data_IF_111665369656
#
_entry.id   IF_111665369656
#
_cell.length_a   1.000
_cell.length_b   1.000
_cell.length_c   1.000
_cell.angle_alpha   90.00
_cell.angle_beta   90.00
_cell.angle_gamma   90.00
#
_symmetry.space_group_name_H-M   'P 1'
#
loop_
_entity.id
_entity.type
_entity.pdbx_description
1 polymer ?
2 non-polymer ?
3 water ?
#
# COMPACT_ATOMS: atom_id res chain seq x y z
N UNK A 7 -2.94 13.24 -13.65
CA UNK A 7 -3.57 12.05 -14.21
C UNK A 7 -2.54 11.15 -14.90
N UNK A 8 -1.75 10.43 -14.11
CA UNK A 8 -0.76 9.50 -14.65
C UNK A 8 -1.39 8.54 -15.67
N UNK A 9 -0.59 8.11 -16.64
CA UNK A 9 -0.98 7.00 -17.49
C UNK A 9 0.17 6.02 -17.65
N UNK A 10 0.06 4.87 -17.00
CA UNK A 10 1.09 3.86 -17.18
C UNK A 10 1.30 3.76 -18.68
N UNK A 11 2.55 3.58 -19.09
CA UNK A 11 2.87 3.46 -20.49
C UNK A 11 2.46 2.08 -21.02
N UNK A 12 1.87 1.27 -20.14
CA UNK A 12 1.56 -0.11 -20.47
C UNK A 12 0.25 -0.22 -21.22
N UNK A 13 -0.48 0.88 -21.31
CA UNK A 13 -1.67 0.91 -22.13
C UNK A 13 -2.98 1.09 -21.36
N UNK A 14 -4.07 0.73 -22.01
CA UNK A 14 -5.41 0.97 -21.53
C UNK A 14 -5.79 0.10 -20.32
N UNK A 15 -5.34 -1.15 -20.32
CA UNK A 15 -5.53 -2.04 -19.18
C UNK A 15 -4.27 -2.89 -18.91
N UNK A 16 -4.17 -3.44 -17.71
CA UNK A 16 -3.05 -4.30 -17.40
C UNK A 16 -2.88 -5.41 -18.43
N UNK A 17 -1.65 -5.60 -18.88
CA UNK A 17 -1.31 -6.67 -19.80
C UNK A 17 -1.47 -8.06 -19.16
N UNK A 18 -1.68 -8.08 -17.85
CA UNK A 18 -1.86 -9.35 -17.19
C UNK A 18 -3.26 -9.87 -17.46
N UNK A 19 -4.18 -8.99 -17.84
CA UNK A 19 -5.57 -9.39 -18.05
C UNK A 19 -5.81 -10.06 -19.41
N UNK A 20 -6.48 -11.21 -19.38
CA UNK A 20 -6.71 -12.00 -20.59
C UNK A 20 -7.90 -11.45 -21.35
N UNK A 21 -8.97 -11.18 -20.62
CA UNK A 21 -10.19 -10.66 -21.18
C UNK A 21 -10.16 -9.16 -21.05
N UNK A 22 -11.23 -8.51 -21.47
CA UNK A 22 -11.39 -7.07 -21.35
C UNK A 22 -11.87 -6.68 -19.95
N UNK A 23 -11.15 -5.76 -19.31
CA UNK A 23 -11.50 -5.24 -18.00
C UNK A 23 -12.70 -4.28 -18.08
N UNK A 24 -13.74 -4.52 -17.29
CA UNK A 24 -14.82 -3.55 -17.21
C UNK A 24 -14.43 -2.44 -16.26
N UNK A 25 -14.54 -1.19 -16.72
CA UNK A 25 -13.86 -0.06 -16.08
C UNK A 25 -13.54 -0.29 -14.60
N UNK A 26 -14.50 -0.62 -13.75
CA UNK A 26 -15.90 -0.82 -14.09
C UNK A 26 -16.41 -1.67 -12.96
N UNK A 27 -17.63 -2.18 -13.09
CA UNK A 27 -18.19 -3.09 -12.10
C UNK A 27 -17.79 -4.57 -12.33
N UNK A 28 -16.56 -4.88 -11.94
CA UNK A 28 -16.09 -6.24 -11.67
C UNK A 28 -14.79 -6.09 -10.83
N UNK A 29 -14.20 -7.20 -10.36
CA UNK A 29 -13.12 -7.14 -9.36
C UNK A 29 -11.83 -6.45 -9.84
N UNK A 30 -11.15 -5.73 -8.95
CA UNK A 30 -9.96 -4.94 -9.32
C UNK A 30 -8.88 -4.81 -8.23
N UNK A 31 -7.71 -4.29 -8.59
CA UNK A 31 -6.64 -4.09 -7.62
C UNK A 31 -6.09 -2.68 -7.69
N UNK A 32 -5.51 -2.25 -6.58
CA UNK A 32 -4.96 -0.90 -6.45
C UNK A 32 -3.62 -0.97 -5.73
N UNK A 33 -2.61 -0.32 -6.28
CA UNK A 33 -1.30 -0.20 -5.64
C UNK A 33 -1.15 1.18 -5.04
N UNK A 34 -1.03 1.26 -3.72
CA UNK A 34 -0.70 2.53 -3.09
C UNK A 34 0.80 2.63 -2.92
N UNK A 35 1.36 3.76 -3.29
CA UNK A 35 2.78 4.02 -3.10
C UNK A 35 2.97 5.33 -2.35
N UNK A 36 3.73 5.29 -1.26
CA UNK A 36 4.13 6.50 -0.58
C UNK A 36 5.61 6.68 -0.72
N UNK A 37 6.03 7.87 -1.12
CA UNK A 37 7.45 8.18 -1.21
C UNK A 37 7.80 9.10 -0.08
N UNK A 38 8.82 8.72 0.69
CA UNK A 38 9.26 9.47 1.89
C UNK A 38 8.60 9.00 3.19
N UNK A 49 15.41 7.02 -7.02
CA UNK A 49 14.95 8.29 -7.57
C UNK A 49 13.46 8.27 -7.93
N UNK A 50 12.60 8.20 -6.92
CA UNK A 50 13.01 7.99 -5.53
C UNK A 50 12.54 6.60 -5.10
N UNK A 51 12.83 6.20 -3.87
CA UNK A 51 12.36 4.90 -3.41
C UNK A 51 11.06 5.00 -2.62
N UNK A 52 10.23 3.98 -2.76
CA UNK A 52 8.94 3.97 -2.10
C UNK A 52 9.03 3.34 -0.70
N UNK A 53 8.57 4.08 0.31
CA UNK A 53 8.52 3.57 1.68
C UNK A 53 7.22 2.85 1.99
N UNK A 54 6.11 3.36 1.46
CA UNK A 54 4.84 2.65 1.57
C UNK A 54 4.64 1.85 0.30
N UNK A 55 4.29 0.57 0.47
CA UNK A 55 4.06 -0.33 -0.66
C UNK A 55 2.92 -1.27 -0.35
N UNK A 56 1.69 -0.81 -0.59
CA UNK A 56 0.50 -1.56 -0.26
C UNK A 56 -0.40 -1.88 -1.44
N UNK A 57 -0.64 -3.17 -1.66
CA UNK A 57 -1.55 -3.64 -2.70
C UNK A 57 -2.90 -4.00 -2.08
N UNK A 58 -3.97 -3.57 -2.73
CA UNK A 58 -5.31 -3.93 -2.28
C UNK A 58 -6.08 -4.59 -3.40
N UNK A 59 -6.56 -5.80 -3.16
CA UNK A 59 -7.50 -6.39 -4.09
C UNK A 59 -8.92 -6.29 -3.58
N UNK A 60 -9.82 -5.89 -4.46
CA UNK A 60 -11.21 -5.67 -4.11
C UNK A 60 -12.15 -6.63 -4.83
N UNK A 61 -12.64 -7.62 -4.11
CA UNK A 61 -13.64 -8.53 -4.64
C UNK A 61 -15.03 -7.87 -4.78
N UNK A 62 -15.47 -7.58 -6.01
CA UNK A 62 -16.79 -6.98 -6.24
C UNK A 62 -17.96 -7.78 -5.68
N UNK A 63 -18.12 -9.03 -6.12
CA UNK A 63 -19.31 -9.78 -5.71
C UNK A 63 -19.37 -9.92 -4.20
N UNK A 64 -18.24 -10.20 -3.57
CA UNK A 64 -18.21 -10.42 -2.12
C UNK A 64 -18.24 -9.14 -1.29
N UNK A 65 -17.87 -8.01 -1.89
CA UNK A 65 -17.74 -6.76 -1.14
C UNK A 65 -16.61 -6.84 -0.10
N UNK A 66 -15.56 -7.58 -0.42
CA UNK A 66 -14.43 -7.74 0.48
C UNK A 66 -13.15 -7.16 -0.11
N UNK A 67 -12.18 -6.93 0.77
CA UNK A 67 -10.92 -6.33 0.38
C UNK A 67 -9.78 -7.07 1.03
N UNK A 68 -8.67 -7.19 0.29
CA UNK A 68 -7.47 -7.80 0.85
C UNK A 68 -6.26 -6.87 0.74
N UNK A 69 -5.62 -6.62 1.87
CA UNK A 69 -4.44 -5.75 1.93
C UNK A 69 -3.15 -6.56 2.06
N UNK A 70 -2.12 -6.15 1.33
CA UNK A 70 -0.83 -6.81 1.38
C UNK A 70 0.28 -5.76 1.31
N UNK A 71 1.17 -5.79 2.29
CA UNK A 71 2.30 -4.89 2.22
C UNK A 71 3.49 -5.63 1.63
N UNK A 72 4.08 -5.05 0.60
CA UNK A 72 5.25 -5.68 0.01
C UNK A 72 6.48 -5.13 0.70
N UNK A 73 7.22 -6.02 1.36
CA UNK A 73 8.39 -5.59 2.13
C UNK A 73 9.35 -4.76 1.28
N UNK A 74 9.74 -3.62 1.83
CA UNK A 74 10.73 -2.74 1.22
C UNK A 74 11.91 -3.53 0.61
N UNK A 75 12.38 -4.52 1.34
CA UNK A 75 13.62 -5.19 0.98
C UNK A 75 13.39 -6.55 0.33
N UNK A 76 12.15 -6.85 -0.07
CA UNK A 76 11.88 -8.16 -0.64
C UNK A 76 12.74 -8.38 -1.87
N UNK A 77 13.32 -9.57 -1.96
CA UNK A 77 14.30 -9.89 -2.98
C UNK A 77 13.56 -10.40 -4.20
N UNK A 78 13.44 -9.57 -5.23
CA UNK A 78 12.59 -9.86 -6.36
C UNK A 78 13.24 -9.44 -7.66
N UNK A 79 12.75 -9.96 -8.77
CA UNK A 79 13.27 -9.54 -10.06
C UNK A 79 12.67 -8.20 -10.50
N UNK A 80 13.56 -7.24 -10.73
CA UNK A 80 13.16 -5.97 -11.31
C UNK A 80 13.46 -5.98 -12.80
N UNK A 81 12.42 -6.11 -13.62
CA UNK A 81 12.57 -6.31 -15.06
C UNK A 81 13.52 -5.30 -15.70
N UNK A 82 14.62 -5.80 -16.28
CA UNK A 82 15.59 -4.93 -16.90
C UNK A 82 16.69 -4.56 -15.92
N UNK A 83 16.64 -5.17 -14.74
CA UNK A 83 17.59 -4.82 -13.69
C UNK A 83 18.04 -5.97 -12.79
N UNK A 84 17.49 -7.17 -12.98
CA UNK A 84 17.89 -8.30 -12.17
C UNK A 84 17.28 -8.31 -10.78
N UNK A 85 17.57 -9.35 -10.01
CA UNK A 85 17.13 -9.42 -8.63
C UNK A 85 17.72 -8.31 -7.79
N UNK A 86 16.86 -7.70 -6.99
CA UNK A 86 17.21 -6.55 -6.19
C UNK A 86 16.14 -6.34 -5.11
N UNK A 87 16.35 -5.33 -4.25
CA UNK A 87 15.34 -4.96 -3.27
C UNK A 87 14.15 -4.38 -3.97
N UNK A 88 12.96 -4.83 -3.60
CA UNK A 88 11.75 -4.31 -4.19
C UNK A 88 11.70 -2.79 -4.27
N UNK A 89 12.25 -2.14 -3.25
CA UNK A 89 12.14 -0.71 -3.13
C UNK A 89 12.86 0.02 -4.25
N UNK A 90 13.84 -0.62 -4.86
CA UNK A 90 14.67 0.06 -5.86
C UNK A 90 13.93 0.24 -7.18
N UNK A 91 12.90 -0.56 -7.41
CA UNK A 91 12.12 -0.47 -8.64
C UNK A 91 11.67 0.95 -8.92
N UNK A 92 11.03 1.56 -7.94
CA UNK A 92 10.53 2.92 -8.13
C UNK A 92 11.70 3.88 -8.30
N UNK A 93 12.85 3.47 -7.79
CA UNK A 93 14.06 4.26 -7.98
C UNK A 93 14.56 4.16 -9.43
N UNK A 94 14.66 2.95 -9.97
CA UNK A 94 15.19 2.75 -11.32
C UNK A 94 14.25 3.13 -12.44
N UNK A 95 12.95 3.22 -12.16
CA UNK A 95 11.97 3.41 -13.22
C UNK A 95 10.64 4.03 -12.87
N UNK A 96 10.47 4.48 -11.63
CA UNK A 96 9.24 5.16 -11.28
C UNK A 96 8.07 4.20 -11.28
N UNK A 97 6.88 4.77 -11.35
CA UNK A 97 5.65 4.03 -11.12
C UNK A 97 5.53 2.81 -12.02
N UNK A 98 5.92 2.99 -13.27
CA UNK A 98 5.75 1.96 -14.27
C UNK A 98 6.62 0.74 -14.00
N UNK A 99 7.84 0.97 -13.55
CA UNK A 99 8.74 -0.13 -13.26
C UNK A 99 8.23 -0.93 -12.05
N UNK A 100 7.73 -0.21 -11.06
CA UNK A 100 7.19 -0.81 -9.85
C UNK A 100 5.95 -1.64 -10.16
N UNK A 101 5.09 -1.12 -11.00
CA UNK A 101 3.90 -1.87 -11.38
C UNK A 101 4.33 -3.17 -12.06
N UNK A 102 5.31 -3.08 -12.95
CA UNK A 102 5.82 -4.26 -13.62
C UNK A 102 6.31 -5.27 -12.60
N UNK A 103 7.10 -4.79 -11.65
CA UNK A 103 7.69 -5.65 -10.64
C UNK A 103 6.64 -6.39 -9.84
N UNK A 104 5.63 -5.68 -9.40
CA UNK A 104 4.53 -6.30 -8.66
C UNK A 104 3.79 -7.34 -9.51
N UNK A 105 3.41 -6.97 -10.74
CA UNK A 105 2.69 -7.89 -11.62
C UNK A 105 3.52 -9.15 -11.93
N UNK A 106 4.82 -8.96 -12.13
CA UNK A 106 5.72 -10.08 -12.40
C UNK A 106 5.78 -10.96 -11.17
N UNK A 107 5.91 -10.34 -10.01
CA UNK A 107 6.12 -11.05 -8.77
C UNK A 107 4.87 -11.74 -8.25
N UNK A 108 3.75 -11.01 -8.20
CA UNK A 108 2.49 -11.58 -7.74
C UNK A 108 1.70 -12.26 -8.85
N UNK A 109 2.09 -12.02 -10.10
CA UNK A 109 1.38 -12.59 -11.23
C UNK A 109 -0.12 -12.27 -11.17
N UNK A 110 -0.44 -11.04 -10.83
CA UNK A 110 -1.79 -10.53 -10.98
C UNK A 110 -1.75 -9.18 -11.70
N UNK A 111 -2.89 -8.77 -12.26
CA UNK A 111 -3.00 -7.43 -12.83
C UNK A 111 -3.04 -6.41 -11.71
N UNK A 112 -2.39 -5.28 -11.95
CA UNK A 112 -2.48 -4.13 -11.08
C UNK A 112 -3.28 -3.09 -11.84
N UNK A 113 -4.56 -2.97 -11.52
CA UNK A 113 -5.45 -2.16 -12.33
C UNK A 113 -5.28 -0.65 -12.11
N UNK A 114 -5.02 -0.25 -10.87
CA UNK A 114 -4.83 1.16 -10.55
C UNK A 114 -3.65 1.34 -9.64
N UNK A 115 -3.03 2.51 -9.72
CA UNK A 115 -1.95 2.84 -8.83
C UNK A 115 -2.14 4.28 -8.42
N UNK A 116 -1.91 4.57 -7.14
CA UNK A 116 -1.84 5.94 -6.68
C UNK A 116 -0.57 6.19 -5.90
N UNK A 117 0.17 7.21 -6.31
CA UNK A 117 1.42 7.59 -5.68
C UNK A 117 1.27 8.93 -4.95
N UNK A 118 1.95 9.06 -3.82
CA UNK A 118 1.87 10.28 -3.05
C UNK A 118 3.07 10.45 -2.14
N UNK A 119 3.44 11.69 -1.87
CA UNK A 119 4.43 11.95 -0.83
C UNK A 119 3.69 12.00 0.50
N UNK A 120 4.44 11.89 1.59
CA UNK A 120 3.83 11.83 2.91
C UNK A 120 3.23 13.17 3.35
N UNK A 121 3.49 14.20 2.58
CA UNK A 121 2.85 15.48 2.81
C UNK A 121 1.39 15.37 2.51
N UNK A 122 1.07 14.97 1.28
CA UNK A 122 -0.31 14.85 0.86
C UNK A 122 -1.02 13.97 1.88
N UNK A 123 -0.31 12.94 2.33
CA UNK A 123 -0.83 12.02 3.34
C UNK A 123 -1.30 12.77 4.60
N UNK A 124 -0.50 13.73 5.03
CA UNK A 124 -0.78 14.45 6.26
C UNK A 124 -1.95 15.38 6.12
N UNK A 125 -2.09 15.97 4.93
CA UNK A 125 -3.23 16.82 4.65
C UNK A 125 -4.51 16.04 4.67
N UNK A 126 -4.51 14.88 4.04
CA UNK A 126 -5.67 14.00 4.08
C UNK A 126 -6.13 13.73 5.51
N UNK A 127 -5.21 13.35 6.38
CA UNK A 127 -5.61 12.93 7.72
C UNK A 127 -6.38 14.00 8.48
N UNK A 128 -5.82 15.18 8.68
CA UNK A 128 -6.60 16.18 9.39
C UNK A 128 -7.55 17.01 8.52
N UNK A 129 -7.56 16.77 7.22
CA UNK A 129 -8.68 17.22 6.41
C UNK A 129 -9.87 16.39 6.86
N UNK A 130 -9.62 15.17 7.32
CA UNK A 130 -10.69 14.35 7.86
C UNK A 130 -10.88 14.59 9.34
N UNK A 131 -10.13 15.54 9.90
CA UNK A 131 -10.13 15.79 11.34
C UNK A 131 -9.58 14.64 12.11
N UNK A 132 -8.50 14.08 11.61
CA UNK A 132 -7.77 13.03 12.30
C UNK A 132 -8.32 11.65 12.06
N UNK A 133 -7.48 10.65 12.36
CA UNK A 133 -7.89 9.26 12.26
C UNK A 133 -7.83 8.55 13.61
N UNK A 134 -8.82 7.70 13.84
CA UNK A 134 -8.88 6.87 15.04
C UNK A 134 -7.77 5.82 14.96
N UNK A 135 -6.95 5.75 16.00
CA UNK A 135 -5.95 4.71 16.09
C UNK A 135 -5.80 4.26 17.54
N UNK A 136 -5.90 2.96 17.77
CA UNK A 136 -5.69 2.43 19.10
C UNK A 136 -4.23 2.08 19.33
N UNK A 137 -3.52 2.95 20.02
CA UNK A 137 -2.12 2.70 20.39
C UNK A 137 -2.06 1.67 21.52
N UNK A 138 -1.18 0.69 21.39
CA UNK A 138 -1.12 -0.36 22.41
C UNK A 138 0.24 -0.55 23.09
N UNK A 139 1.30 -0.03 22.49
CA UNK A 139 2.65 -0.43 22.88
C UNK A 139 3.52 0.72 23.37
N UNK A 140 4.06 0.57 24.58
CA UNK A 140 4.98 1.58 25.13
C UNK A 140 6.24 1.68 24.28
N UNK A 141 6.72 0.53 23.80
CA UNK A 141 7.92 0.51 22.96
C UNK A 141 7.71 1.53 21.87
N UNK A 142 6.56 1.42 21.21
CA UNK A 142 6.19 2.31 20.11
C UNK A 142 6.04 3.78 20.52
N UNK A 143 5.37 4.03 21.62
CA UNK A 143 5.25 5.39 22.13
C UNK A 143 6.63 6.03 22.30
N UNK A 144 7.54 5.26 22.90
CA UNK A 144 8.89 5.74 23.12
C UNK A 144 9.67 5.99 21.83
N UNK A 145 9.58 5.07 20.87
CA UNK A 145 10.37 5.28 19.66
C UNK A 145 9.90 6.52 18.92
N UNK A 146 8.59 6.70 18.81
CA UNK A 146 8.09 7.91 18.21
C UNK A 146 8.56 9.12 18.99
N UNK A 147 8.53 9.03 20.32
CA UNK A 147 8.93 10.14 21.17
C UNK A 147 10.33 10.60 20.79
N UNK A 148 11.20 9.63 20.54
CA UNK A 148 12.59 9.87 20.22
C UNK A 148 12.79 10.22 18.76
N UNK A 149 12.02 9.58 17.88
CA UNK A 149 12.11 9.85 16.45
C UNK A 149 11.85 11.32 16.25
N UNK A 150 10.87 11.83 16.98
CA UNK A 150 10.33 13.16 16.75
C UNK A 150 10.87 14.16 17.75
N UNK A 151 11.83 13.71 18.56
CA UNK A 151 12.35 14.53 19.65
C UNK A 151 11.22 15.17 20.46
N UNK A 152 10.20 14.37 20.77
CA UNK A 152 9.15 14.77 21.69
C UNK A 152 8.11 15.68 21.11
N UNK A 153 8.15 15.93 19.81
CA UNK A 153 7.12 16.79 19.23
C UNK A 153 5.82 16.02 19.13
N UNK A 154 5.95 14.72 18.90
CA UNK A 154 4.83 13.81 18.84
C UNK A 154 4.87 12.88 20.02
N UNK A 155 3.87 12.97 20.90
CA UNK A 155 3.79 12.03 22.00
C UNK A 155 2.41 11.40 22.18
N UNK A 156 2.31 10.15 21.72
CA UNK A 156 1.07 9.37 21.78
C UNK A 156 0.73 8.89 23.19
N UNK A 157 -0.50 8.45 23.39
CA UNK A 157 -0.89 7.80 24.66
C UNK A 157 -1.55 6.47 24.35
N UNK A 158 -1.68 5.61 25.34
CA UNK A 158 -2.37 4.35 25.13
C UNK A 158 -3.87 4.53 24.93
N UNK A 159 -4.47 3.55 24.25
CA UNK A 159 -5.91 3.54 24.05
C UNK A 159 -6.34 4.20 22.77
N UNK A 160 -7.65 4.31 22.58
CA UNK A 160 -8.23 4.82 21.34
C UNK A 160 -8.32 6.34 21.28
N UNK A 161 -7.54 6.94 20.39
CA UNK A 161 -7.56 8.38 20.22
C UNK A 161 -7.66 8.77 18.76
N UNK A 162 -7.99 10.02 18.52
CA UNK A 162 -7.96 10.54 17.16
C UNK A 162 -6.66 11.30 16.93
N UNK A 163 -5.81 10.77 16.06
CA UNK A 163 -4.55 11.42 15.70
C UNK A 163 -4.70 12.44 14.58
N UNK A 164 -3.90 13.51 14.65
CA UNK A 164 -3.77 14.45 13.56
C UNK A 164 -2.63 13.99 12.63
N UNK A 165 -2.49 14.65 11.49
CA UNK A 165 -1.58 14.23 10.45
C UNK A 165 -0.14 14.07 10.89
N UNK A 166 0.35 15.04 11.65
CA UNK A 166 1.71 14.96 12.20
C UNK A 166 1.88 13.68 13.02
N UNK A 167 0.88 13.34 13.82
CA UNK A 167 0.93 12.19 14.71
C UNK A 167 0.79 10.88 13.94
N UNK A 168 -0.22 10.85 13.08
CA UNK A 168 -0.40 9.76 12.15
C UNK A 168 0.86 9.56 11.30
N UNK A 169 1.44 10.65 10.80
CA UNK A 169 2.67 10.56 10.01
C UNK A 169 3.80 9.85 10.76
N UNK A 170 4.05 10.31 11.98
CA UNK A 170 5.09 9.73 12.82
C UNK A 170 4.85 8.26 13.14
N UNK A 171 3.59 7.92 13.41
CA UNK A 171 3.21 6.53 13.66
C UNK A 171 3.59 5.66 12.47
N UNK A 172 3.39 6.20 11.28
CA UNK A 172 3.50 5.46 10.05
C UNK A 172 4.96 5.33 9.56
N UNK A 173 5.86 6.11 10.15
CA UNK A 173 7.25 6.10 9.73
C UNK A 173 8.16 5.33 10.68
N UNK A 174 7.75 5.27 11.94
CA UNK A 174 8.56 4.65 12.98
C UNK A 174 9.01 3.26 12.60
N UNK A 175 10.26 2.93 12.94
CA UNK A 175 10.88 1.68 12.52
C UNK A 175 12.12 1.37 13.34
N UNK A 176 12.20 0.13 13.84
CA UNK A 176 13.35 -0.29 14.65
C UNK A 176 14.69 -0.21 13.91
N UNK A 179 16.08 -5.04 10.54
CA UNK A 179 15.84 -3.89 9.65
C UNK A 179 14.63 -4.11 8.73
N UNK A 180 13.47 -4.43 9.32
CA UNK A 180 12.32 -4.88 8.54
C UNK A 180 10.95 -4.20 8.81
N UNK A 181 9.87 -4.92 8.49
CA UNK A 181 8.54 -4.31 8.44
C UNK A 181 7.47 -4.93 9.36
N UNK A 182 6.67 -4.02 9.88
CA UNK A 182 5.70 -4.18 10.95
C UNK A 182 5.24 -2.74 10.79
N UNK A 183 6.13 -2.00 10.17
CA UNK A 183 5.86 -0.70 9.61
C UNK A 183 4.77 -0.82 8.56
N UNK A 184 4.84 -1.87 7.75
CA UNK A 184 3.84 -2.09 6.72
C UNK A 184 2.50 -2.34 7.38
N UNK A 185 2.53 -3.06 8.50
CA UNK A 185 1.33 -3.30 9.32
C UNK A 185 0.69 -2.01 9.87
N UNK A 186 1.53 -1.06 10.28
CA UNK A 186 1.07 0.22 10.74
C UNK A 186 0.48 1.02 9.59
N UNK A 187 1.06 0.85 8.41
CA UNK A 187 0.60 1.57 7.24
C UNK A 187 -0.79 1.08 6.87
N UNK A 188 -0.95 -0.23 6.79
CA UNK A 188 -2.26 -0.78 6.49
C UNK A 188 -3.31 -0.41 7.54
N UNK A 189 -2.86 -0.28 8.78
CA UNK A 189 -3.75 0.01 9.90
C UNK A 189 -4.34 1.43 9.77
N UNK A 190 -3.48 2.39 9.47
CA UNK A 190 -3.90 3.77 9.32
C UNK A 190 -4.70 4.00 8.04
N UNK A 191 -4.33 3.27 7.00
CA UNK A 191 -5.01 3.41 5.72
C UNK A 191 -6.46 2.94 5.83
N UNK A 192 -6.67 1.84 6.53
CA UNK A 192 -8.02 1.39 6.78
C UNK A 192 -8.73 2.35 7.71
N UNK A 193 -8.00 2.97 8.62
CA UNK A 193 -8.58 4.00 9.49
C UNK A 193 -9.08 5.19 8.67
N UNK A 194 -8.27 5.61 7.70
CA UNK A 194 -8.63 6.70 6.78
C UNK A 194 -9.94 6.42 6.05
N UNK A 195 -10.06 5.21 5.51
CA UNK A 195 -11.31 4.78 4.87
C UNK A 195 -12.47 4.89 5.86
N UNK A 196 -12.28 4.37 7.07
CA UNK A 196 -13.31 4.43 8.09
C UNK A 196 -13.71 5.88 8.36
N UNK A 197 -12.74 6.76 8.61
CA UNK A 197 -13.07 8.12 8.95
C UNK A 197 -13.73 8.84 7.78
N UNK A 198 -13.44 8.38 6.57
CA UNK A 198 -13.97 9.04 5.39
C UNK A 198 -15.42 8.69 5.16
N UNK A 199 -15.83 7.52 5.63
CA UNK A 199 -17.17 7.03 5.35
C UNK A 199 -18.21 7.72 6.25
N UNK A 200 -17.77 8.25 7.39
CA UNK A 200 -18.64 9.04 8.23
C UNK A 200 -18.68 10.52 7.79
N UNK A 201 -19.05 10.73 6.52
CA UNK A 201 -19.36 12.07 6.02
C UNK A 201 -20.08 11.98 4.68
N UNK A 212 -13.40 15.73 -4.81
CA UNK A 212 -12.08 15.50 -4.28
C UNK A 212 -12.11 15.44 -2.76
N UNK A 213 -10.99 15.83 -2.16
CA UNK A 213 -10.91 16.09 -0.74
C UNK A 213 -10.34 17.50 -0.53
N UNK A 214 -9.21 17.83 -1.19
CA UNK A 214 -8.49 16.91 -2.09
C UNK A 214 -7.15 16.45 -1.51
N UNK A 215 -6.55 15.40 -2.08
CA UNK A 215 -6.93 14.82 -3.36
C UNK A 215 -6.05 15.53 -4.38
N UNK A 216 -5.01 16.17 -3.84
CA UNK A 216 -4.22 17.17 -4.55
C UNK A 216 -2.91 16.63 -5.10
N UNK A 217 -2.06 16.16 -4.19
CA UNK A 217 -0.74 15.63 -4.52
C UNK A 217 -0.77 14.13 -4.83
N UNK A 218 -1.97 13.59 -5.00
CA UNK A 218 -2.09 12.21 -5.42
C UNK A 218 -1.96 12.13 -6.93
N UNK A 219 -0.99 11.35 -7.39
CA UNK A 219 -0.87 11.01 -8.79
C UNK A 219 -1.47 9.64 -8.96
N UNK A 220 -2.48 9.51 -9.83
CA UNK A 220 -3.13 8.23 -10.06
C UNK A 220 -3.31 7.99 -11.56
N UNK A 221 -3.46 6.72 -11.95
CA UNK A 221 -3.83 6.38 -13.32
C UNK A 221 -5.34 6.41 -13.44
N UNK A 222 -5.93 7.19 -12.56
CA UNK A 222 -7.37 7.29 -12.45
C UNK A 222 -7.80 8.76 -12.51
N UNK A 223 -8.97 9.03 -13.06
CA UNK A 223 -9.54 10.37 -12.98
C UNK A 223 -10.28 10.51 -11.64
N UNK A 224 -10.33 11.73 -11.11
CA UNK A 224 -11.06 11.96 -9.88
C UNK A 224 -12.50 11.50 -10.07
N UNK A 225 -13.04 11.79 -11.24
CA UNK A 225 -14.42 11.42 -11.53
C UNK A 225 -14.61 9.92 -11.35
N UNK A 226 -13.74 9.12 -11.97
CA UNK A 226 -13.78 7.66 -11.81
C UNK A 226 -13.55 7.24 -10.37
N UNK A 227 -12.52 7.81 -9.76
CA UNK A 227 -12.23 7.59 -8.35
C UNK A 227 -13.47 7.77 -7.49
N UNK A 228 -14.15 8.91 -7.67
CA UNK A 228 -15.37 9.19 -6.91
C UNK A 228 -16.42 8.09 -6.99
N UNK A 229 -16.55 7.46 -8.14
CA UNK A 229 -17.53 6.41 -8.33
C UNK A 229 -17.19 5.13 -7.57
N UNK A 230 -15.91 4.93 -7.29
CA UNK A 230 -15.47 3.74 -6.57
C UNK A 230 -15.65 3.90 -5.10
N UNK A 231 -15.87 5.13 -4.66
CA UNK A 231 -15.91 5.42 -3.23
C UNK A 231 -17.04 4.69 -2.55
N UNK A 232 -18.26 4.86 -3.02
CA UNK A 232 -19.36 4.12 -2.40
C UNK A 232 -19.01 2.66 -2.11
N UNK A 233 -18.46 1.98 -3.12
CA UNK A 233 -18.13 0.57 -3.00
C UNK A 233 -17.02 0.36 -1.98
N UNK A 234 -15.94 1.10 -2.17
CA UNK A 234 -14.76 0.94 -1.34
C UNK A 234 -15.15 1.24 0.11
N UNK A 235 -16.22 2.01 0.25
CA UNK A 235 -16.58 2.63 1.51
C UNK A 235 -17.66 1.85 2.25
N UNK A 236 -17.98 0.67 1.73
CA UNK A 236 -18.98 -0.14 2.37
C UNK A 236 -18.64 -1.59 2.14
N UNK A 237 -17.43 -1.96 2.53
CA UNK A 237 -16.99 -3.34 2.44
C UNK A 237 -17.58 -4.15 3.57
N UNK A 238 -17.94 -5.38 3.26
CA UNK A 238 -18.39 -6.29 4.28
C UNK A 238 -17.25 -6.85 5.13
N UNK A 239 -16.01 -6.66 4.68
CA UNK A 239 -14.85 -7.04 5.50
C UNK A 239 -13.53 -6.70 4.84
N UNK A 240 -12.54 -6.33 5.67
CA UNK A 240 -11.16 -6.16 5.20
C UNK A 240 -10.20 -7.15 5.86
N UNK A 241 -9.20 -7.58 5.10
CA UNK A 241 -8.29 -8.63 5.57
C UNK A 241 -6.89 -8.33 5.09
N UNK A 242 -5.91 -8.60 5.94
CA UNK A 242 -4.52 -8.41 5.60
C UNK A 242 -3.93 -9.74 5.23
N UNK A 243 -3.04 -9.75 4.26
CA UNK A 243 -2.23 -10.92 4.04
C UNK A 243 -0.77 -10.54 4.11
N UNK A 244 0.05 -11.55 4.30
CA UNK A 244 1.42 -11.33 4.65
C UNK A 244 2.30 -12.30 3.89
N UNK A 245 3.33 -11.76 3.26
CA UNK A 245 4.41 -12.58 2.71
C UNK A 245 5.47 -12.83 3.79
N UNK A 246 5.63 -14.08 4.19
CA UNK A 246 6.68 -14.47 5.11
C UNK A 246 7.99 -14.75 4.34
N UNK A 247 9.10 -14.84 5.05
CA UNK A 247 10.40 -14.99 4.41
C UNK A 247 11.51 -14.89 5.45
N UNK A 248 12.74 -14.69 5.00
CA UNK A 248 13.89 -14.65 5.90
C UNK A 248 14.97 -13.71 5.42
N UNK A 249 15.84 -13.29 6.34
CA UNK A 249 16.93 -12.39 6.03
C UNK A 249 17.95 -13.10 5.12
N UNK A 250 18.31 -12.44 4.04
CA UNK A 250 19.33 -12.94 3.10
C UNK A 250 20.34 -11.83 2.93
N UNK A 251 21.52 -12.03 3.52
CA UNK A 251 22.56 -11.00 3.55
C UNK A 251 23.87 -11.51 2.96
N UNK A 252 23.85 -11.82 1.67
CA UNK A 252 25.02 -12.41 1.01
C UNK A 252 26.29 -11.64 1.37
N UNK A 253 26.27 -10.32 1.25
CA UNK A 253 27.49 -9.54 1.47
C UNK A 253 27.23 -8.25 2.22
N UNK A 254 26.63 -8.37 3.39
CA UNK A 254 26.27 -7.19 4.16
C UNK A 254 25.25 -6.35 3.42
N UNK A 255 24.70 -6.88 2.33
CA UNK A 255 23.56 -6.25 1.67
C UNK A 255 22.29 -6.96 2.08
N UNK A 256 21.37 -6.24 2.71
CA UNK A 256 20.17 -6.86 3.27
C UNK A 256 18.98 -7.04 2.32
N UNK A 257 18.54 -8.27 2.15
CA UNK A 257 17.34 -8.56 1.38
C UNK A 257 16.43 -9.46 2.17
N UNK A 258 15.15 -9.36 1.91
CA UNK A 258 14.21 -10.22 2.57
C UNK A 258 13.85 -11.28 1.56
N UNK A 259 14.39 -12.47 1.75
CA UNK A 259 14.09 -13.59 0.86
C UNK A 259 12.69 -14.13 1.11
N UNK A 260 11.87 -14.15 0.07
CA UNK A 260 10.51 -14.63 0.22
C UNK A 260 10.41 -16.16 0.33
N UNK A 261 9.63 -16.59 1.33
CA UNK A 261 9.20 -17.96 1.43
C UNK A 261 8.35 -18.33 0.21
N UNK A 262 8.86 -19.25 -0.60
CA UNK A 262 8.21 -19.58 -1.88
C UNK A 262 6.87 -20.28 -1.74
N UNK A 263 6.69 -21.07 -0.70
CA UNK A 263 5.40 -21.72 -0.52
C UNK A 263 4.34 -20.69 -0.16
N UNK A 264 4.70 -19.77 0.72
CA UNK A 264 3.78 -18.71 1.08
C UNK A 264 3.46 -17.81 -0.11
N UNK A 265 4.45 -17.54 -0.95
CA UNK A 265 4.20 -16.68 -2.11
C UNK A 265 3.13 -17.28 -3.00
N UNK A 266 3.26 -18.57 -3.30
CA UNK A 266 2.37 -19.27 -4.22
C UNK A 266 0.96 -19.28 -3.67
N UNK A 267 0.85 -19.50 -2.38
CA UNK A 267 -0.46 -19.42 -1.75
C UNK A 267 -1.09 -18.05 -1.97
N UNK A 268 -0.35 -17.00 -1.60
CA UNK A 268 -0.79 -15.64 -1.75
C UNK A 268 -1.23 -15.34 -3.19
N UNK A 269 -0.41 -15.72 -4.17
CA UNK A 269 -0.79 -15.52 -5.57
C UNK A 269 -2.15 -16.16 -5.84
N UNK A 270 -2.32 -17.39 -5.37
CA UNK A 270 -3.54 -18.14 -5.67
C UNK A 270 -4.76 -17.46 -5.05
N UNK A 271 -4.60 -16.94 -3.85
CA UNK A 271 -5.66 -16.23 -3.17
C UNK A 271 -5.98 -14.93 -3.91
N UNK A 272 -4.94 -14.22 -4.35
CA UNK A 272 -5.12 -12.97 -5.07
C UNK A 272 -5.80 -13.18 -6.41
N UNK A 273 -5.39 -14.21 -7.14
CA UNK A 273 -5.93 -14.43 -8.46
C UNK A 273 -7.42 -14.78 -8.36
N UNK A 274 -7.77 -15.51 -7.31
CA UNK A 274 -9.15 -15.74 -7.01
C UNK A 274 -9.96 -14.44 -6.86
N UNK A 275 -9.63 -13.61 -5.85
CA UNK A 275 -10.34 -12.36 -5.61
C UNK A 275 -10.59 -11.64 -6.95
N UNK A 276 -9.53 -11.49 -7.73
CA UNK A 276 -9.59 -10.89 -9.07
C UNK A 276 -10.34 -11.77 -10.09
N UNK A 277 -10.47 -13.05 -9.79
CA UNK A 277 -11.12 -13.98 -10.70
C UNK A 277 -10.39 -14.19 -12.02
N UNK A 278 -9.05 -14.25 -11.96
CA UNK A 278 -8.22 -14.49 -13.15
C UNK A 278 -7.58 -15.89 -13.11
N UNK A 279 -6.94 -16.28 -14.21
CA UNK A 279 -6.38 -17.62 -14.36
C UNK A 279 -7.46 -18.71 -14.50
X LIG B 1 0.93 0.51 19.02
#
# INVERSE_FOLDING_TARGET
XASKEAHVSLARGEQSVKRIKEFDPGKDSFSVLLLGIDAREKNGETVDQARSDANVLVTFNRKEKTAKMLSIPRDAYVNIPGHGYDKFTHAHAYGGVDLTVKTVEEMLDIPVDYVVESNFTAFEDVVNELNGVKVTVKSDKVIQQIKKDTKGKVVLQKGTHTLDGEEALAYVRTRKADSDLLRGQRQMEVLSAIIDKSKSLSSIPAYDDIVDTMGQNLKMNLSLKDAIGLFPFITSLKSVESIQLTGYDYEPAGVYYFKLNQQKLQEVKKELQNDLGVLEHHHHHH
CL CL
#
